data_IF_674587547889
#
_entry.id   IF_674587547889
#
_cell.length_a   1.000
_cell.length_b   1.000
_cell.length_c   1.000
_cell.angle_alpha   90.00
_cell.angle_beta   90.00
_cell.angle_gamma   90.00
#
_symmetry.space_group_name_H-M   'P 1'
#
loop_
_entity.id
_entity.type
_entity.pdbx_description
1 polymer ?
#
# COMPACT_ATOMS: atom_id res chain seq x y z
N UNK A 1 4.09 -0.87 -11.38
CA UNK A 1 4.49 -0.12 -10.41
C UNK A 1 6.20 -1.37 -9.64
N UNK A 2 6.50 -0.73 -8.86
CA UNK A 2 7.17 -1.29 -7.67
C UNK A 2 7.15 -1.56 -6.37
N UNK A 3 7.72 -2.59 -5.99
CA UNK A 3 6.97 -3.25 -4.49
C UNK A 3 6.55 -2.03 -3.54
N UNK A 4 7.13 -1.17 -3.46
CA UNK A 4 6.79 0.16 -2.51
C UNK A 4 5.76 0.90 -2.80
N UNK A 5 5.49 1.26 -4.18
CA UNK A 5 4.51 1.38 -4.62
C UNK A 5 2.84 0.31 -4.29
N UNK A 6 3.51 -0.73 -4.88
CA UNK A 6 2.38 -1.86 -4.85
C UNK A 6 1.85 -2.20 -3.27
N UNK A 7 2.58 -2.12 -2.30
CA UNK A 7 2.23 -1.97 -0.66
C UNK A 7 1.49 -0.95 -0.82
N UNK A 8 2.16 0.10 -1.29
CA UNK A 8 0.59 1.97 -0.90
C UNK A 8 -0.63 1.20 -1.41
N UNK A 9 -1.08 0.43 -2.95
CA UNK A 9 -2.08 0.43 -3.56
C UNK A 9 -3.00 -0.86 -2.85
N UNK A 10 -2.29 -1.50 -2.18
CA UNK A 10 -2.92 -2.88 -1.24
C UNK A 10 -3.63 -2.46 -0.32
N UNK A 11 -2.80 -1.34 0.65
CA UNK A 11 -3.47 -0.46 2.04
C UNK A 11 -4.41 0.38 1.48
N UNK A 12 -4.21 0.79 0.32
CA UNK A 12 -5.60 2.16 -0.13
C UNK A 12 -6.79 1.06 -0.37
N UNK A 13 -6.37 -0.05 -0.91
CA UNK A 13 -7.20 -0.94 -2.03
C UNK A 13 -8.60 -1.33 -0.37
N UNK A 14 -7.66 -1.91 0.55
CA UNK A 14 -8.44 -2.40 1.87
C UNK A 14 -8.75 -1.34 2.37
N UNK A 15 -8.00 -0.30 3.07
CA UNK A 15 -9.07 0.84 3.69
C UNK A 15 -10.44 1.40 2.72
N UNK A 16 -10.01 1.13 1.43
CA UNK A 16 -11.79 1.05 0.73
C UNK A 16 -12.70 0.61 0.88
N UNK A 17 -11.68 -0.53 0.78
CA UNK A 17 -12.99 -2.01 0.62
C UNK A 17 -13.24 -2.92 -0.19
N UNK A 18 -12.40 -1.97 -1.73
CA UNK A 18 -12.28 -1.98 -3.05
C UNK A 18 -11.41 -3.86 -2.87
N UNK A 19 -12.39 -4.49 -3.79
CA UNK A 19 -11.63 -5.76 -4.04
C UNK A 19 -10.26 -5.87 -5.05
N UNK A 20 -9.07 -6.60 -4.93
CA UNK A 20 -7.97 -6.78 -5.74
C UNK A 20 -7.03 -7.24 -4.81
N UNK A 21 -6.16 -8.06 -5.02
CA UNK A 21 -4.76 -8.21 -5.22
C UNK A 21 -3.57 -8.11 -5.71
N UNK A 22 -2.57 -7.20 -4.72
CA UNK A 22 -1.52 -6.66 -5.11
C UNK A 22 -0.25 -7.84 -5.12
N UNK A 23 -0.12 -8.43 -6.35
CA UNK A 23 1.54 -9.19 -6.47
C UNK A 23 2.27 -9.00 -7.39
N UNK A 24 3.36 -9.16 -7.27
CA UNK A 24 4.30 -9.53 -8.76
C UNK A 24 3.80 -10.14 -9.83
N UNK A 25 4.02 -9.27 -10.70
CA UNK A 25 3.91 -9.60 -12.34
C UNK A 25 4.56 -11.38 -12.17
N UNK A 26 5.48 -12.01 -12.07
CA UNK A 26 6.05 -12.89 -11.73
C UNK A 26 6.39 -13.77 -10.40
N UNK A 27 6.43 -14.56 -10.09
CA UNK A 27 6.31 -14.66 -8.35
C UNK A 27 7.49 -15.53 -8.20
N UNK A 28 8.21 -15.82 -9.54
CA UNK A 28 9.84 -15.97 -9.15
C UNK A 28 10.53 -14.44 -9.14
N UNK A 29 9.94 -13.36 -9.24
CA UNK A 29 10.83 -12.04 -9.60
C UNK A 29 10.32 -11.00 -8.78
N UNK A 30 9.91 -11.34 -7.22
CA UNK A 30 9.48 -10.01 -6.57
C UNK A 30 9.79 -8.83 -6.42
N UNK A 31 11.16 -8.54 -6.98
CA UNK A 31 12.01 -7.77 -7.51
C UNK A 31 11.57 -6.91 -9.12
N UNK A 32 11.20 -7.48 -9.29
CA UNK A 32 9.82 -7.05 -11.00
C UNK A 32 9.48 -6.53 -10.25
N UNK A 33 8.31 -6.38 -11.85
CA UNK A 33 7.03 -5.13 -12.12
C UNK A 33 5.70 -5.73 -11.01
N UNK A 34 5.20 -5.04 -10.16
CA UNK A 34 4.27 -4.98 -9.51
C UNK A 34 2.70 -5.45 -10.05
N UNK A 35 1.67 -5.63 -9.98
CA UNK A 35 -0.01 -5.48 -10.11
C UNK A 35 -1.21 -5.73 -9.50
N UNK A 36 -1.32 -5.02 -9.92
CA UNK A 36 -3.01 -5.57 -9.31
C UNK A 36 -3.74 -6.73 -9.69
N UNK A 37 -4.28 -7.66 -8.92
CA UNK A 37 -5.43 -9.02 -9.85
C UNK A 37 -6.27 -8.68 -8.99
N UNK A 38 -6.88 -9.64 -9.88
CA UNK A 38 -8.54 -10.03 -9.14
C UNK A 38 -8.50 -11.22 -7.61
N UNK A 39 -7.53 -11.76 -8.12
CA UNK A 39 -7.11 -12.68 -7.00
C UNK A 39 -5.85 -13.16 -6.90
N UNK A 40 -5.55 -13.99 -5.58
CA UNK A 40 -4.09 -14.26 -5.68
C UNK A 40 -3.27 -15.44 -6.71
N UNK A 41 -4.28 -16.41 -7.21
CA UNK A 41 -4.15 -17.56 -7.71
C UNK A 41 -3.20 -17.01 -9.09
N UNK A 42 -1.99 -17.22 -9.13
CA UNK A 42 -0.85 -16.91 -10.34
C UNK A 42 -1.01 -17.17 -12.11
N UNK A 43 -1.74 -18.36 -12.13
CA UNK A 43 -2.67 -19.33 -12.91
C UNK A 43 -3.63 -18.61 -13.29
N UNK A 44 -4.63 -18.29 -12.61
CA UNK A 44 -6.07 -18.09 -12.94
C UNK A 44 -6.14 -16.69 -12.35
N UNK A 45 -5.59 -15.77 -12.12
CA UNK A 45 -5.71 -14.32 -12.26
C UNK A 45 -5.68 -13.43 -13.48
N UNK A 46 -6.71 -12.40 -12.96
CA UNK A 46 -6.47 -11.15 -14.80
C UNK A 46 -5.88 -9.87 -13.93
N UNK A 47 -5.13 -9.55 -14.90
CA UNK A 47 -4.72 -7.97 -14.12
C UNK A 47 -5.86 -7.15 -14.46
N UNK A 48 -6.15 -6.77 -13.09
CA UNK A 48 -7.06 -5.86 -13.12
C UNK A 48 -6.77 -4.43 -12.22
N UNK A 49 -5.33 -3.85 -12.70
CA UNK A 49 -4.64 -2.83 -12.62
C UNK A 49 -5.85 -1.64 -12.90
N UNK A 50 -5.83 -1.67 -14.65
CA UNK A 50 -6.96 -0.07 -14.58
C UNK A 50 -8.33 -0.32 -14.06
N UNK A 51 -9.15 -1.16 -13.64
CA UNK A 51 -10.36 -1.00 -13.12
C UNK A 51 -10.23 -1.24 -11.87
N UNK A 52 -9.09 -1.46 -11.24
CA UNK A 52 -9.17 -0.70 -9.66
C UNK A 52 -8.49 0.63 -9.77
N UNK A 53 -7.95 1.09 -10.61
CA UNK A 53 -7.47 2.50 -10.70
C UNK A 53 -8.53 3.61 -10.90
N UNK A 54 -10.03 2.57 -11.93
CA UNK A 54 -10.96 3.24 -11.97
C UNK A 54 -11.63 3.70 -10.75
N UNK A 55 -12.00 2.57 -10.06
CA UNK A 55 -12.67 2.50 -8.55
C UNK A 55 -12.08 2.95 -7.71
N UNK A 56 -10.86 3.23 -7.58
CA UNK A 56 -9.87 4.53 -6.91
C UNK A 56 -10.49 5.69 -7.22
N UNK A 57 -10.42 5.92 -8.49
CA UNK A 57 -10.97 7.14 -8.73
C UNK A 57 -12.76 7.78 -8.66
N UNK A 58 -12.96 6.56 -8.64
CA UNK A 58 -14.77 6.50 -8.09
C UNK A 58 -15.27 7.15 -6.58
N UNK A 59 -13.91 6.69 -5.68
CA UNK A 59 -14.06 6.82 -4.78
C UNK A 59 -13.69 8.28 -4.12
N UNK A 60 -12.56 8.43 -4.44
CA UNK A 60 -12.47 10.18 -4.69
C UNK A 60 -13.58 10.66 -4.97
N UNK A 61 -14.15 10.52 -6.45
CA UNK A 61 -15.02 11.74 -6.72
C UNK A 61 -16.57 11.39 -5.65
N UNK A 62 -16.78 10.21 -5.39
CA UNK A 62 -17.65 10.20 -4.35
C UNK A 62 -17.35 10.94 -2.76
N UNK A 63 -16.61 11.56 -2.50
CA UNK A 63 -16.11 12.12 -1.57
C UNK A 63 -15.38 11.52 -0.16
N UNK A 64 -14.96 10.24 -0.23
CA UNK A 64 -14.38 9.35 0.54
C UNK A 64 -12.86 10.02 0.54
N UNK A 65 -12.73 10.37 1.44
CA UNK A 65 -10.83 10.87 2.47
C UNK A 65 -10.05 9.64 1.67
N UNK A 66 -9.04 9.94 0.84
CA UNK A 66 -8.12 8.95 0.80
C UNK A 66 -7.37 8.84 1.95
N UNK A 67 -6.74 7.81 2.68
CA UNK A 67 -5.56 7.65 3.70
C UNK A 67 -4.47 8.73 3.44
N UNK A 68 -3.64 9.40 3.72
CA UNK A 68 -2.85 10.03 3.63
C UNK A 68 -2.09 9.11 2.66
N UNK A 69 -1.14 9.76 1.51
CA UNK A 69 -0.27 9.34 0.89
C UNK A 69 0.89 9.37 1.78
N UNK A 70 1.52 7.96 2.39
CA UNK A 70 2.82 7.83 3.00
C UNK A 70 3.79 8.82 2.44
N UNK A 71 4.09 10.22 2.44
CA UNK A 71 5.07 11.01 2.30
C UNK A 71 6.07 10.12 3.45
N UNK A 72 7.75 9.76 2.33
CA UNK A 72 8.14 9.11 3.20
C UNK A 72 8.60 9.32 4.13
N UNK A 73 8.02 8.54 5.42
CA UNK A 73 8.22 8.83 6.37
C UNK A 73 9.65 8.65 6.79
N UNK A 74 10.43 9.53 7.38
CA UNK A 74 11.91 9.27 7.87
C UNK A 74 11.83 8.48 8.83
N UNK A 75 12.27 6.76 8.37
CA UNK A 75 12.21 5.37 9.22
C UNK A 75 12.23 6.06 10.87
N UNK A 76 11.45 5.76 12.00
CA UNK A 76 11.26 6.36 13.11
C UNK A 76 12.47 5.30 13.42
N UNK A 77 14.01 5.76 13.71
CA UNK A 77 14.80 4.93 14.23
C UNK A 77 14.54 4.53 15.64
N UNK A 78 14.80 3.64 16.20
CA UNK A 78 14.84 2.75 17.62
C UNK A 78 15.09 4.23 18.65
N UNK A 79 13.65 5.30 19.37
CA UNK A 79 14.41 6.43 19.73
C UNK A 79 14.80 5.13 21.14
N UNK A 80 16.08 4.74 21.39
CA UNK A 80 16.60 4.21 22.85
C UNK A 80 16.00 5.79 23.66
N UNK A 81 14.96 5.36 24.59
CA UNK A 81 14.78 6.66 25.75
C UNK A 81 15.94 6.96 26.83
N UNK A 82 16.27 7.66 26.08
CA UNK A 82 17.30 8.54 28.03
C UNK A 82 15.85 8.92 28.58
N UNK A 83 15.94 8.54 30.02
CA UNK A 83 14.60 8.93 30.75
C UNK A 83 16.05 10.06 31.33
N UNK A 84 15.93 11.49 31.23
CA UNK A 84 16.76 12.27 32.03
C UNK A 84 15.80 12.69 33.15
N UNK A 85 15.64 12.69 34.77
CA UNK A 85 15.17 12.77 35.62
C UNK A 85 15.53 14.15 36.03
N UNK A 86 13.93 15.21 36.46
CA UNK A 86 14.05 16.12 36.72
C UNK A 86 15.10 16.26 38.17
N UNK A 87 15.89 17.26 38.05
CA UNK A 87 16.86 18.11 39.13
C UNK A 87 15.94 18.71 39.95
N UNK A 88 15.84 18.41 41.21
CA UNK A 88 15.04 18.87 42.50
C UNK A 88 16.57 19.99 42.57
N UNK A 89 16.05 21.26 42.75
CA UNK A 89 16.22 22.61 43.59
C UNK A 89 18.40 22.66 43.70
#
# INVERSE_FOLDING_TARGET
MNAEEARHVDAVLRHMGLPGVVAPQDPDNPAGPWRVYDHADPDTRRDTTADALVGLAQAFRAGRPLPPLPREQPKPGPTRGFVIPPKSD
#
